data_IF_417516027471
#
_entry.id   IF_417516027471
#
_cell.length_a   1.000
_cell.length_b   1.000
_cell.length_c   1.000
_cell.angle_alpha   90.00
_cell.angle_beta   90.00
_cell.angle_gamma   90.00
#
_symmetry.space_group_name_H-M   'P 1'
#
loop_
_entity.id
_entity.type
_entity.pdbx_description
1 polymer ?
#
# COMPACT_ATOMS: atom_id res chain seq x y z
N UNK A 1 4.92 0.00 26.30
CA UNK A 1 6.34 0.89 27.11
C UNK A 1 6.69 1.26 28.12
N UNK A 2 7.32 0.16 29.08
CA UNK A 2 7.54 0.93 30.55
C UNK A 2 8.79 1.95 30.49
N UNK A 3 9.64 1.52 29.82
CA UNK A 3 11.57 2.01 29.81
C UNK A 3 11.81 2.11 28.37
N UNK A 4 12.68 2.92 27.93
CA UNK A 4 13.51 3.33 26.80
C UNK A 4 15.09 3.63 27.13
N UNK A 5 15.81 3.17 25.73
CA UNK A 5 17.28 3.29 26.07
C UNK A 5 17.62 3.40 24.57
N UNK A 6 18.27 4.49 24.51
CA UNK A 6 19.07 4.17 23.44
C UNK A 6 20.51 4.04 23.40
N UNK A 7 21.17 3.31 22.84
CA UNK A 7 22.43 2.75 22.46
C UNK A 7 23.04 2.86 20.95
N UNK A 8 24.28 3.31 20.94
CA UNK A 8 24.99 3.14 19.93
C UNK A 8 25.61 1.89 19.30
N UNK A 9 25.09 1.22 17.82
CA UNK A 9 25.79 0.01 17.52
C UNK A 9 27.26 -0.04 16.74
N UNK A 10 27.49 -0.87 16.45
CA UNK A 10 28.91 -1.07 15.84
C UNK A 10 29.32 -0.45 14.82
N UNK A 11 28.10 0.21 14.33
CA UNK A 11 28.62 1.16 13.02
C UNK A 11 28.17 2.72 13.56
N UNK A 12 28.04 3.16 14.30
CA UNK A 12 27.41 4.33 15.35
C UNK A 12 26.13 5.24 15.07
N UNK A 13 25.41 4.24 14.63
CA UNK A 13 23.80 4.16 14.48
C UNK A 13 23.15 4.05 15.93
N UNK A 14 22.29 5.22 16.14
CA UNK A 14 21.48 4.73 17.38
C UNK A 14 20.39 3.88 17.13
N UNK A 15 20.58 3.28 18.01
CA UNK A 15 19.38 2.05 18.20
C UNK A 15 18.74 2.31 19.80
N UNK A 16 17.26 2.22 19.55
CA UNK A 16 16.08 2.03 20.56
C UNK A 16 15.42 1.18 20.84
N UNK A 17 15.52 0.43 22.25
CA UNK A 17 15.09 -0.55 22.73
C UNK A 17 14.31 0.13 23.63
N UNK A 18 13.16 -0.73 23.90
CA UNK A 18 11.37 -1.02 24.50
C UNK A 18 11.39 -2.12 25.61
N UNK A 19 11.90 -1.53 26.80
CA UNK A 19 10.85 -2.28 27.58
C UNK A 19 9.93 -2.60 28.00
N UNK A 20 9.29 -3.61 27.61
CA UNK A 20 7.42 -3.89 28.11
C UNK A 20 7.10 -4.65 29.33
N UNK A 21 5.94 -4.26 29.59
CA UNK A 21 5.42 -4.83 30.98
C UNK A 21 5.17 -6.50 30.58
N UNK A 22 5.03 -7.42 29.79
CA UNK A 22 5.13 -8.31 29.18
C UNK A 22 6.82 -9.19 29.83
N UNK A 23 7.72 -8.12 30.45
CA UNK A 23 9.20 -8.55 30.43
C UNK A 23 10.07 -8.73 29.25
N UNK A 24 9.26 -8.07 27.98
CA UNK A 24 11.04 -8.43 27.33
C UNK A 24 10.82 -7.24 26.69
N UNK A 25 12.05 -7.36 26.38
CA UNK A 25 12.96 -5.99 25.84
C UNK A 25 13.43 -6.17 24.26
N UNK A 26 12.55 -5.07 23.14
CA UNK A 26 12.75 -5.24 22.14
C UNK A 26 13.65 -4.10 21.69
N UNK A 27 13.35 -4.14 20.02
CA UNK A 27 14.33 -3.45 19.25
C UNK A 27 13.10 -2.64 18.75
N UNK A 28 13.16 -0.57 19.33
CA UNK A 28 12.46 0.03 18.21
C UNK A 28 12.48 -0.13 16.84
N UNK A 29 11.66 0.43 16.04
CA UNK A 29 11.90 0.94 14.74
C UNK A 29 13.02 0.48 14.14
N UNK A 30 12.70 -1.32 13.94
CA UNK A 30 13.72 -2.04 13.13
C UNK A 30 12.56 -3.18 12.87
N UNK A 31 12.81 -3.79 11.21
CA UNK A 31 11.72 -5.07 10.75
C UNK A 31 10.56 -4.82 10.09
N UNK A 32 9.97 -5.68 10.10
CA UNK A 32 8.66 -5.41 9.04
C UNK A 32 7.47 -5.24 10.15
N UNK A 33 7.42 -6.04 10.97
CA UNK A 33 6.63 -6.83 12.20
C UNK A 33 6.58 -6.28 13.31
N UNK A 34 5.95 -6.55 14.04
CA UNK A 34 5.22 -6.39 15.57
C UNK A 34 5.91 -7.48 16.44
N UNK A 35 6.66 -8.18 16.35
CA UNK A 35 7.19 -9.13 17.30
C UNK A 35 6.30 -10.32 16.59
N UNK A 36 6.63 -10.62 15.64
CA UNK A 36 6.06 -11.58 14.27
C UNK A 36 4.60 -11.41 14.13
N UNK A 37 3.90 -9.90 14.78
CA UNK A 37 2.84 -9.94 14.15
C UNK A 37 2.92 -8.45 13.24
N UNK A 38 2.02 -8.54 12.63
CA UNK A 38 1.85 -8.05 11.02
C UNK A 38 1.42 -6.25 11.44
N UNK A 39 2.58 -5.66 10.81
CA UNK A 39 1.99 -4.41 10.47
C UNK A 39 1.27 -4.05 9.44
N UNK A 40 0.01 -3.54 9.95
CA UNK A 40 -1.32 -3.28 8.80
C UNK A 40 -1.05 -1.80 8.68
N UNK A 41 -0.97 -1.84 7.40
CA UNK A 41 -0.41 -0.13 6.85
C UNK A 41 -1.41 0.08 5.89
N UNK A 42 -2.09 1.45 5.40
CA UNK A 42 -2.93 1.69 4.53
C UNK A 42 -2.96 3.15 4.44
N UNK A 43 -3.28 3.34 2.86
CA UNK A 43 -3.14 4.46 2.20
C UNK A 43 -4.55 4.91 2.22
N UNK A 44 -4.96 6.25 2.35
CA UNK A 44 -6.43 6.23 1.79
C UNK A 44 -6.40 8.17 0.87
N UNK A 45 -6.59 7.60 -0.34
CA UNK A 45 -6.78 9.38 -1.10
C UNK A 45 -7.83 10.36 -0.66
N UNK A 46 -7.59 11.17 -1.26
CA UNK A 46 -8.67 12.14 -1.43
C UNK A 46 -9.38 11.97 -2.36
N UNK A 47 -11.07 12.18 -2.23
CA UNK A 47 -11.66 12.15 -3.28
C UNK A 47 -11.67 12.99 -4.67
N UNK A 48 -11.36 12.59 -5.66
CA UNK A 48 -11.35 13.19 -6.94
C UNK A 48 -12.55 13.35 -8.07
N UNK A 49 -12.93 14.34 -8.64
CA UNK A 49 -14.03 14.39 -9.62
C UNK A 49 -13.45 14.35 -11.05
N UNK A 50 -12.20 14.27 -11.45
CA UNK A 50 -12.08 13.60 -12.74
C UNK A 50 -12.71 14.33 -13.78
N UNK A 51 -12.30 15.82 -13.37
CA UNK A 51 -12.53 16.94 -14.21
C UNK A 51 -13.84 17.82 -14.31
N UNK A 52 -15.00 16.61 -14.10
CA UNK A 52 -16.02 17.02 -14.27
C UNK A 52 -17.03 16.71 -13.03
N UNK A 53 -16.98 17.52 -11.77
CA UNK A 53 -17.84 17.62 -10.82
C UNK A 53 -18.99 17.44 -11.65
N UNK A 54 -20.42 17.01 -10.76
CA UNK A 54 -21.72 16.68 -11.19
C UNK A 54 -21.94 15.51 -12.03
N UNK A 55 -20.82 15.19 -13.02
CA UNK A 55 -21.34 14.60 -13.70
C UNK A 55 -20.84 12.90 -13.28
N UNK A 56 -21.71 11.86 -13.89
CA UNK A 56 -21.68 10.48 -12.97
C UNK A 56 -20.90 9.73 -13.89
N UNK A 57 -19.39 8.96 -13.58
CA UNK A 57 -18.80 8.62 -14.13
C UNK A 57 -18.46 6.54 -14.18
N UNK A 58 -18.36 6.04 -15.35
CA UNK A 58 -18.25 4.84 -15.16
C UNK A 58 -16.66 4.73 -14.89
N UNK A 59 -15.91 4.04 -13.88
CA UNK A 59 -14.64 3.89 -13.57
C UNK A 59 -14.51 2.05 -13.85
N UNK A 60 -13.28 2.03 -14.95
CA UNK A 60 -13.58 0.82 -15.92
C UNK A 60 -11.88 -0.19 -15.15
N UNK A 61 -10.93 0.74 -15.08
CA UNK A 61 -9.56 0.52 -14.96
C UNK A 61 -9.15 1.34 -13.79
N UNK A 62 -8.30 1.03 -13.12
CA UNK A 62 -7.03 1.25 -12.27
C UNK A 62 -5.87 1.16 -12.66
N UNK A 63 -4.99 1.52 -12.63
CA UNK A 63 -3.46 1.60 -12.80
C UNK A 63 -2.83 2.10 -11.46
N UNK A 64 -1.99 0.78 -11.05
CA UNK A 64 -0.61 1.64 -9.89
C UNK A 64 0.64 1.60 -10.14
N UNK A 65 1.15 2.78 -10.17
CA UNK A 65 2.91 2.70 -10.47
C UNK A 65 3.62 2.65 -8.85
N UNK A 66 4.36 1.17 -8.52
CA UNK A 66 4.65 0.89 -7.54
C UNK A 66 6.25 0.49 -7.36
N UNK A 67 6.84 0.88 -6.34
CA UNK A 67 8.31 0.41 -6.13
C UNK A 67 8.01 -0.72 -5.12
N UNK A 68 8.56 -2.02 -5.29
CA UNK A 68 8.28 -3.18 -4.29
C UNK A 68 10.20 -4.13 -4.33
N UNK A 69 10.68 -3.99 -3.86
CA UNK A 69 12.07 -5.12 -3.39
C UNK A 69 11.13 -6.31 -3.33
N UNK A 70 10.36 -6.39 -3.19
CA UNK A 70 10.44 -8.08 -3.03
C UNK A 70 8.40 -8.26 -3.76
N UNK A 71 8.20 -9.65 -4.00
CA UNK A 71 6.30 -10.24 -4.32
C UNK A 71 5.83 -9.65 -2.84
N UNK A 72 5.17 -8.79 -3.09
CA UNK A 72 3.64 -8.27 -1.88
C UNK A 72 2.41 -7.86 -2.97
N UNK A 73 1.69 -8.51 -1.62
CA UNK A 73 0.30 -8.29 -1.96
C UNK A 73 -0.35 -7.27 -1.65
N UNK A 74 -1.20 -6.15 -2.40
CA UNK A 74 -1.82 -4.94 -1.71
C UNK A 74 -3.50 -5.41 -2.23
N UNK A 75 -4.56 -4.84 -0.74
CA UNK A 75 -5.82 -4.99 -1.44
C UNK A 75 -6.35 -3.74 -1.71
N UNK A 76 -6.69 -3.06 -2.60
CA UNK A 76 -7.23 -1.83 -3.42
C UNK A 76 -8.93 -1.73 -3.17
N UNK A 77 -9.17 -0.83 -2.79
CA UNK A 77 -10.89 -0.54 -2.18
C UNK A 77 -11.21 0.53 -3.41
N UNK A 78 -11.26 0.72 -4.13
CA UNK A 78 -12.62 2.21 -4.69
C UNK A 78 -13.65 2.37 -3.45
N UNK A 79 -13.78 3.65 -3.83
CA UNK A 79 -14.52 4.21 -2.79
C UNK A 79 -15.42 5.51 -3.78
N UNK A 80 -16.37 5.20 -3.60
CA UNK A 80 -17.34 6.12 -4.27
C UNK A 80 -18.38 7.00 -3.55
N UNK A 81 -18.37 8.75 -4.27
CA UNK A 81 -19.44 9.10 -4.04
C UNK A 81 -19.64 9.47 -1.86
N UNK A 82 -18.17 9.41 -1.68
CA UNK A 82 -18.45 9.63 -0.05
C UNK A 82 -18.93 8.49 0.69
N UNK A 83 -19.40 7.13 -0.23
CA UNK A 83 -20.18 6.32 0.58
C UNK A 83 -19.32 5.26 1.33
N UNK A 84 -17.97 5.34 1.78
CA UNK A 84 -16.99 4.66 2.34
C UNK A 84 -17.16 5.26 3.46
N UNK A 85 -17.60 4.36 4.70
CA UNK A 85 -17.05 4.54 6.24
C UNK A 85 -16.22 3.52 6.06
N UNK A 86 -14.87 4.42 6.28
CA UNK A 86 -13.41 3.40 6.71
C UNK A 86 -13.38 3.32 8.29
N UNK A 87 -13.34 1.68 8.77
CA UNK A 87 -12.53 1.35 9.16
C UNK A 87 -11.75 1.25 9.26
N UNK A 88 -10.39 1.24 10.65
CA UNK A 88 -8.83 0.85 9.79
C UNK A 88 -9.40 -0.82 9.64
N UNK A 89 -8.64 -1.64 8.51
CA UNK A 89 -9.10 -2.47 7.92
C UNK A 89 -8.93 -3.69 9.09
N UNK A 90 -9.77 -4.08 9.46
CA UNK A 90 -9.79 -6.12 9.87
C UNK A 90 -10.42 -6.93 8.95
N UNK A 91 -10.32 -6.15 8.33
CA UNK A 91 -10.90 -7.53 6.85
C UNK A 91 -11.35 -6.77 5.81
N UNK A 92 -11.01 -7.44 4.53
CA UNK A 92 -10.97 -6.21 3.05
C UNK A 92 -12.60 -6.55 2.85
N UNK A 93 -12.68 -5.62 2.52
CA UNK A 93 -14.49 -4.99 1.93
C UNK A 93 -14.54 -5.80 0.70
N UNK A 94 -16.09 -6.34 0.87
CA UNK A 94 -16.35 -7.27 -0.63
C UNK A 94 -16.23 -6.72 -2.10
N UNK A 95 -15.65 -5.72 -2.12
CA UNK A 95 -15.73 -4.67 -3.38
C UNK A 95 -14.06 -4.59 -3.24
N UNK A 96 -13.47 -5.33 -2.93
CA UNK A 96 -11.68 -5.09 -2.68
C UNK A 96 -11.10 -5.57 -4.03
N UNK A 97 -9.93 -5.23 -4.66
CA UNK A 97 -9.38 -6.30 -5.38
C UNK A 97 -7.87 -6.26 -4.64
N UNK A 98 -7.61 -7.86 -5.09
CA UNK A 98 -6.12 -8.00 -4.79
C UNK A 98 -5.41 -7.44 -6.11
N UNK A 99 -4.34 -6.64 -5.70
CA UNK A 99 -3.25 -6.77 -6.91
C UNK A 99 -1.85 -7.65 -5.95
N UNK A 100 -1.01 -8.05 -6.97
CA UNK A 100 -0.06 -9.08 -6.17
C UNK A 100 0.74 -8.26 -7.46
N UNK A 101 1.82 -7.59 -6.73
CA UNK A 101 3.27 -7.09 -7.31
C UNK A 101 4.13 -8.20 -6.99
N UNK A 102 4.34 -8.45 -8.55
CA UNK A 102 5.68 -9.51 -8.53
C UNK A 102 6.62 -9.00 -8.72
N UNK A 103 7.91 -8.32 -7.98
CA UNK A 103 9.39 -8.20 -8.28
C UNK A 103 9.81 -9.35 -9.34
N UNK A 104 10.15 -8.20 -10.26
CA UNK A 104 10.28 -9.10 -12.16
C UNK A 104 11.11 -9.91 -11.95
N UNK A 105 11.79 -11.18 -11.78
CA UNK A 105 12.51 -11.97 -11.76
C UNK A 105 13.89 -11.69 -12.79
N UNK A 106 13.77 -10.89 -13.94
CA UNK A 106 14.79 -10.38 -14.83
C UNK A 106 16.13 -9.85 -13.92
N UNK A 107 15.31 -8.98 -12.86
CA UNK A 107 16.39 -8.52 -12.05
C UNK A 107 17.38 -9.07 -11.48
N UNK A 108 17.33 -10.48 -10.81
CA UNK A 108 17.50 -11.37 -10.26
C UNK A 108 18.84 -11.97 -11.23
N UNK A 109 18.86 -12.06 -12.53
CA UNK A 109 19.47 -12.70 -13.19
C UNK A 109 20.92 -11.94 -13.88
N UNK A 110 20.63 -10.73 -13.33
CA UNK A 110 22.01 -9.97 -13.87
C UNK A 110 23.34 -10.54 -13.15
N UNK A 111 23.91 -11.41 -13.33
CA UNK A 111 24.62 -12.58 -12.84
C UNK A 111 25.69 -11.19 -12.38
N UNK A 112 26.29 -10.16 -12.73
CA UNK A 112 27.15 -9.29 -12.94
C UNK A 112 27.26 -8.52 -11.52
N UNK A 113 25.97 -8.01 -10.27
CA UNK A 113 26.15 -7.72 -9.79
C UNK A 113 25.04 -7.99 -8.70
N UNK A 114 24.94 -8.64 -7.46
CA UNK A 114 24.20 -8.97 -6.82
C UNK A 114 23.72 -7.77 -5.43
N UNK A 115 24.52 -6.81 -5.55
CA UNK A 115 24.01 -5.41 -4.52
C UNK A 115 23.50 -4.38 -5.57
N UNK A 116 23.08 -4.23 -6.95
CA UNK A 116 21.95 -3.47 -7.17
C UNK A 116 20.48 -3.61 -6.89
N UNK A 117 20.53 -3.01 -5.33
CA UNK A 117 19.10 -2.85 -5.39
C UNK A 117 18.50 -2.13 -6.38
N UNK A 118 18.09 -3.06 -7.55
CA UNK A 118 17.37 -2.11 -8.55
C UNK A 118 15.78 -2.48 -8.54
N UNK A 119 15.05 -1.01 -8.13
CA UNK A 119 14.03 -1.00 -7.67
C UNK A 119 13.09 -0.93 -9.01
N UNK A 120 11.77 -2.22 -9.13
CA UNK A 120 11.54 -2.45 -10.39
C UNK A 120 10.09 -1.43 -9.92
N UNK A 121 10.23 -0.57 -10.86
CA UNK A 121 8.43 -0.31 -11.61
C UNK A 121 7.60 -1.05 -11.86
N UNK A 122 6.80 -1.55 -10.61
CA UNK A 122 5.59 -2.32 -11.10
C UNK A 122 4.63 -1.44 -11.61
N UNK A 123 4.39 -1.86 -12.94
CA UNK A 123 2.30 -1.07 -13.17
C UNK A 123 1.41 -2.36 -13.45
N UNK A 124 0.95 -2.03 -11.97
CA UNK A 124 -0.23 -3.34 -12.36
C UNK A 124 -1.71 -2.77 -12.32
N UNK A 125 -2.70 -3.54 -13.44
CA UNK A 125 -4.14 -3.29 -13.80
C UNK A 125 -4.44 -4.02 -13.04
N UNK A 126 -5.94 -3.17 -12.72
CA UNK A 126 -6.94 -3.74 -11.77
C UNK A 126 -7.99 -3.28 -12.64
N UNK A 127 -9.14 -4.09 -12.80
CA UNK A 127 -9.94 -4.38 -13.26
C UNK A 127 -11.33 -3.33 -12.35
N UNK A 128 -11.58 -2.46 -12.45
CA UNK A 128 -13.04 -1.99 -11.17
C UNK A 128 -14.07 -1.60 -12.32
N UNK A 129 -14.78 -1.80 -11.18
CA UNK A 129 -16.14 -1.34 -11.76
C UNK A 129 -17.47 -1.06 -11.05
N UNK A 130 -17.36 0.64 -10.93
CA UNK A 130 -17.78 1.56 -10.26
C UNK A 130 -18.52 2.68 -10.91
N UNK A 131 -19.49 3.24 -10.39
CA UNK A 131 -20.50 4.36 -10.71
C UNK A 131 -20.22 5.57 -9.77
N UNK A 132 -19.84 6.39 -9.96
CA UNK A 132 -19.96 7.12 -8.98
C UNK A 132 -19.71 9.45 -9.94
N UNK A 133 -19.77 9.94 -8.91
CA UNK A 133 -18.96 11.26 -9.50
C UNK A 133 -17.92 11.56 -8.80
N UNK A 134 -17.29 10.96 -7.79
CA UNK A 134 -15.99 10.90 -7.69
C UNK A 134 -15.35 9.64 -7.09
N UNK A 135 -14.36 9.42 -6.85
CA UNK A 135 -13.63 8.38 -6.20
C UNK A 135 -12.24 8.67 -5.36
N UNK A 136 -12.26 8.05 -4.46
CA UNK A 136 -11.15 7.74 -3.86
C UNK A 136 -10.45 6.58 -3.68
N UNK A 137 -9.07 5.89 -3.33
CA UNK A 137 -8.80 5.45 -3.31
C UNK A 137 -8.19 4.64 -1.81
N UNK A 138 -8.63 3.67 -1.68
CA UNK A 138 -8.28 3.00 0.03
C UNK A 138 -6.60 1.60 -0.66
N UNK A 139 -5.52 1.85 -0.56
CA UNK A 139 -4.59 0.81 -0.68
C UNK A 139 -4.10 0.12 0.63
N UNK A 140 -4.46 -1.01 1.09
CA UNK A 140 -4.27 -1.95 2.47
C UNK A 140 -2.85 -2.67 2.07
N UNK A 141 -1.77 -3.09 2.85
CA UNK A 141 -0.98 -3.81 2.38
C UNK A 141 -1.19 -4.46 4.30
N UNK A 142 -1.62 -6.08 3.80
CA UNK A 142 -1.72 -6.86 5.38
C UNK A 142 -0.76 -7.92 5.70
N UNK A 143 0.83 -7.71 5.22
CA UNK A 143 1.34 -8.99 5.34
C UNK A 143 2.38 -8.72 6.37
N UNK A 144 2.45 -10.13 6.74
CA UNK A 144 3.42 -10.26 8.13
C UNK A 144 4.88 -9.77 7.99
N UNK A 145 4.98 -9.68 6.61
CA UNK A 145 6.58 -10.15 6.31
C UNK A 145 7.24 -9.65 5.01
N UNK A 146 5.94 -8.28 4.30
CA UNK A 146 6.75 -7.34 3.41
C UNK A 146 7.34 -6.81 3.48
N UNK A 147 8.24 -6.08 2.58
CA UNK A 147 8.92 -5.07 2.62
C UNK A 147 8.11 -3.97 2.59
N UNK A 148 8.72 -2.79 2.64
CA UNK A 148 8.43 -1.37 2.60
C UNK A 148 7.95 -1.44 1.11
N UNK A 149 6.50 -0.93 0.64
CA UNK A 149 6.20 -1.04 -0.31
C UNK A 149 6.22 1.41 -0.77
N UNK A 150 6.82 1.51 -1.92
CA UNK A 150 6.81 3.34 -2.61
C UNK A 150 5.54 3.26 -3.99
N UNK A 151 4.52 3.78 -3.29
CA UNK A 151 3.63 3.99 -4.42
C UNK A 151 3.42 5.27 -4.91
N UNK A 152 4.18 5.44 -6.25
CA UNK A 152 4.62 6.30 -7.81
C UNK A 152 3.13 7.35 -7.92
N UNK A 153 2.45 6.24 -8.60
CA UNK A 153 1.13 6.95 -8.93
C UNK A 153 -0.18 5.78 -9.06
N UNK A 154 -1.21 6.64 -9.18
CA UNK A 154 -2.37 5.63 -9.63
C UNK A 154 -3.25 6.55 -10.62
N UNK A 155 -3.11 5.67 -11.43
CA UNK A 155 -4.14 6.21 -13.01
C UNK A 155 -5.64 5.75 -13.04
N UNK A 156 -6.38 6.47 -13.38
CA UNK A 156 -7.70 5.67 -13.19
C UNK A 156 -8.29 6.10 -14.65
N UNK A 157 -8.89 4.91 -15.10
CA UNK A 157 -9.61 4.70 -16.62
C UNK A 157 -11.20 4.77 -16.63
N UNK A 158 -11.45 5.74 -16.82
CA UNK A 158 -13.33 6.37 -16.91
C UNK A 158 -13.53 6.63 -17.69
N UNK A 159 -15.16 6.48 -18.07
CA UNK A 159 -16.16 7.01 -18.82
C UNK A 159 -17.00 7.88 -18.70
N UNK A 160 -16.98 9.32 -18.88
CA UNK A 160 -18.45 10.17 -18.55
C UNK A 160 -19.79 9.51 -18.79
N UNK A 161 -20.77 9.57 -18.22
CA UNK A 161 -21.74 9.26 -18.45
C UNK A 161 -22.90 10.18 -18.87
N UNK A 162 -23.05 10.74 -20.11
CA UNK A 162 -24.45 11.95 -20.37
C UNK A 162 -25.34 11.77 -19.34
N UNK A 163 -25.76 13.06 -19.19
CA UNK A 163 -27.05 13.11 -17.83
C UNK A 163 -28.19 12.95 -19.24
N UNK A 164 -28.60 11.65 -19.17
CA UNK A 164 -30.11 11.38 -19.76
C UNK A 164 -31.12 12.41 -19.31
N UNK A 165 -31.38 13.19 -20.14
CA UNK A 165 -32.56 14.07 -20.44
C UNK A 165 -34.19 13.38 -20.18
#
# INVERSE_FOLDING_TARGET
VTCLASVEDANGFEVLYGGFDDGYVRRLDSGNNFDGSEVASFIRTAYYHYDSPGKRKRFRELNLEMNADTSTTLTVTPDYDFGGTFTPPSSPVSSSYEVTVTADEWNQDDISNPNTGITVVASERVKINGIGTNMGLIIANSSTYDKPITLQGAYVDYSSRGIRR
#
